data_IF_911325328946
#
_entry.id   IF_911325328946
#
_cell.length_a   1.000
_cell.length_b   1.000
_cell.length_c   1.000
_cell.angle_alpha   90.00
_cell.angle_beta   90.00
_cell.angle_gamma   90.00
#
_symmetry.space_group_name_H-M   'P 1'
#
loop_
_entity.id
_entity.type
_entity.pdbx_description
1 polymer ?
#
# COMPACT_ATOMS: atom_id res chain seq x y z
N UNK A 1 -0.10 4.77 32.41
CA UNK A 1 -1.46 3.69 31.75
C UNK A 1 -1.86 3.94 31.10
N UNK A 2 -2.20 5.14 30.29
CA UNK A 2 -3.03 5.59 29.29
C UNK A 2 -2.63 5.49 27.44
N UNK A 3 -1.47 5.52 27.46
CA UNK A 3 -0.58 5.13 26.46
C UNK A 3 -0.72 3.81 25.84
N UNK A 4 -0.22 2.69 27.00
CA UNK A 4 -0.64 1.57 26.74
C UNK A 4 -1.89 0.79 26.27
N UNK A 5 -2.68 1.08 27.01
CA UNK A 5 -4.32 1.31 26.61
C UNK A 5 -4.43 1.71 25.37
N UNK A 6 -3.97 2.71 24.73
CA UNK A 6 -4.32 3.23 23.27
C UNK A 6 -3.38 2.14 22.56
N UNK A 7 -2.58 1.61 23.03
CA UNK A 7 -1.48 1.03 21.77
C UNK A 7 -2.22 -0.72 21.59
N UNK A 8 -2.57 -1.16 22.62
CA UNK A 8 -3.35 -2.35 22.84
C UNK A 8 -4.73 -1.90 22.07
N UNK A 9 -5.59 -0.94 22.19
CA UNK A 9 -6.81 -0.78 21.22
C UNK A 9 -6.72 -0.57 19.81
N UNK A 10 -4.98 0.35 19.68
CA UNK A 10 -4.63 -0.22 17.86
C UNK A 10 -4.58 -1.26 17.18
N UNK A 11 -3.84 -2.01 18.54
CA UNK A 11 -3.24 -3.80 17.94
C UNK A 11 -5.21 -4.37 17.54
N UNK A 12 -6.12 -4.06 18.70
CA UNK A 12 -7.42 -4.54 18.27
C UNK A 12 -7.98 -4.26 16.73
N UNK A 13 -7.77 -2.91 17.15
CA UNK A 13 -8.59 -2.24 15.58
C UNK A 13 -8.54 -2.85 14.81
N UNK A 14 -6.60 -2.96 14.39
CA UNK A 14 -6.13 -3.40 13.41
C UNK A 14 -6.48 -4.84 13.17
N UNK A 15 -6.04 -5.61 14.22
CA UNK A 15 -6.73 -7.31 14.02
C UNK A 15 -8.01 -7.05 13.75
N UNK A 16 -8.77 -6.61 13.97
CA UNK A 16 -10.55 -6.47 13.52
C UNK A 16 -10.74 -6.06 12.08
N UNK A 17 -10.08 -5.08 11.59
CA UNK A 17 -9.92 -4.94 10.38
C UNK A 17 -9.39 -5.95 9.50
N UNK A 18 -8.37 -6.84 9.68
CA UNK A 18 -7.81 -7.65 9.26
C UNK A 18 -8.74 -8.67 8.93
N UNK A 19 -9.46 -8.76 9.93
CA UNK A 19 -10.77 -10.69 9.87
C UNK A 19 -12.26 -9.72 9.14
N UNK A 20 -12.45 -8.35 9.20
CA UNK A 20 -13.40 -8.00 7.92
C UNK A 20 -14.35 -7.62 9.14
N UNK A 21 -14.25 -7.22 10.50
CA UNK A 21 -15.34 -6.80 11.72
C UNK A 21 -15.29 -5.44 11.52
N UNK A 22 -15.70 -4.70 10.44
CA UNK A 22 -15.72 -3.31 10.46
C UNK A 22 -16.43 -2.40 11.65
N UNK A 23 -17.74 -3.20 11.92
CA UNK A 23 -18.68 -2.43 13.14
C UNK A 23 -17.87 -2.76 14.25
N UNK A 24 -17.08 -3.38 14.75
CA UNK A 24 -16.08 -3.66 16.11
C UNK A 24 -15.59 -2.64 15.75
N UNK A 25 -14.47 -2.71 14.78
CA UNK A 25 -13.69 -1.68 14.46
C UNK A 25 -13.97 -0.27 14.70
N UNK A 26 -15.09 0.21 14.23
CA UNK A 26 -15.67 1.46 14.31
C UNK A 26 -15.78 1.90 15.79
N UNK A 27 -16.41 0.98 16.69
CA UNK A 27 -16.61 1.02 18.23
C UNK A 27 -15.37 1.46 18.55
N UNK A 28 -14.58 0.50 18.36
CA UNK A 28 -13.22 0.28 18.99
C UNK A 28 -12.95 1.76 18.52
N UNK A 29 -12.29 2.10 17.68
CA UNK A 29 -11.55 3.48 17.14
C UNK A 29 -12.02 4.68 17.75
N UNK A 30 -14.03 4.64 17.97
CA UNK A 30 -14.37 6.03 18.74
C UNK A 30 -14.19 5.85 20.28
N UNK A 31 -13.88 4.87 20.81
CA UNK A 31 -13.67 4.55 21.92
C UNK A 31 -12.18 5.52 22.35
N UNK A 32 -10.98 4.74 21.12
CA UNK A 32 -9.61 5.53 21.25
C UNK A 32 -10.16 7.04 20.91
N UNK A 33 -10.60 7.22 20.13
CA UNK A 33 -10.60 9.06 20.06
C UNK A 33 -11.39 9.63 20.94
N UNK A 34 -12.45 9.21 22.01
CA UNK A 34 -12.38 9.97 23.06
C UNK A 34 -11.55 9.94 24.08
N UNK A 35 -11.08 8.86 24.06
CA UNK A 35 -9.63 8.93 24.94
C UNK A 35 -8.10 9.58 24.80
N UNK A 36 -8.12 10.20 23.49
CA UNK A 36 -6.93 11.08 22.78
C UNK A 36 -7.68 11.97 23.17
N UNK A 37 -8.75 12.96 22.87
CA UNK A 37 -9.47 13.90 23.27
C UNK A 37 -9.24 14.41 24.24
N UNK A 38 -9.47 13.07 25.57
CA UNK A 38 -9.23 13.02 26.96
C UNK A 38 -7.61 13.72 27.36
N UNK A 39 -6.44 12.99 26.42
CA UNK A 39 -5.35 12.96 26.72
C UNK A 39 -4.73 14.18 26.59
N UNK A 40 -5.12 14.87 25.08
CA UNK A 40 -4.95 16.04 24.42
C UNK A 40 -5.15 17.34 25.61
N UNK A 41 -6.35 17.51 26.44
CA UNK A 41 -6.65 18.04 27.26
C UNK A 41 -6.09 18.27 28.92
N UNK A 42 -5.34 17.45 28.95
CA UNK A 42 -4.68 17.03 30.70
C UNK A 42 -3.73 17.91 30.46
N UNK A 43 -3.52 19.04 30.98
CA UNK A 43 -2.49 20.46 31.41
C UNK A 43 -1.19 19.81 31.65
N UNK A 44 -1.17 18.29 32.14
CA UNK A 44 0.11 18.13 32.36
C UNK A 44 1.56 17.76 31.18
N UNK A 45 2.66 17.91 31.75
CA UNK A 45 3.75 17.08 30.94
C UNK A 45 3.39 16.29 29.58
N UNK A 46 2.25 15.65 28.85
CA UNK A 46 2.41 14.80 28.15
C UNK A 46 3.18 15.26 26.89
N UNK A 47 3.89 14.25 26.96
CA UNK A 47 5.16 13.97 26.19
C UNK A 47 4.16 14.27 24.80
N UNK A 48 4.35 14.85 23.99
CA UNK A 48 3.56 15.80 22.92
C UNK A 48 4.43 14.54 21.46
N UNK A 49 5.26 14.06 21.81
CA UNK A 49 5.99 13.01 20.50
C UNK A 49 5.22 11.76 20.51
N UNK A 50 5.07 11.26 21.73
CA UNK A 50 4.46 10.07 21.37
C UNK A 50 2.11 10.25 21.69
N UNK A 51 2.04 11.80 22.22
CA UNK A 51 0.52 12.16 21.71
C UNK A 51 0.71 12.26 20.00
N UNK A 52 1.71 12.55 19.05
CA UNK A 52 1.53 13.01 17.87
C UNK A 52 1.99 11.41 17.61
N UNK A 53 2.19 10.57 17.75
CA UNK A 53 2.78 9.58 17.39
C UNK A 53 1.38 8.66 17.71
N UNK A 54 0.54 8.79 18.80
CA UNK A 54 -0.85 7.96 19.04
C UNK A 54 -1.68 8.67 17.75
N UNK A 55 -1.71 9.93 17.41
CA UNK A 55 -2.83 10.43 16.49
C UNK A 55 -2.43 10.10 14.90
N UNK A 56 -0.98 9.93 14.84
CA UNK A 56 -0.89 9.26 13.25
C UNK A 56 -1.15 8.08 13.58
N UNK A 57 -1.29 7.05 14.24
CA UNK A 57 -2.16 5.63 14.57
C UNK A 57 -3.25 5.70 14.40
N UNK A 58 -3.80 6.66 14.99
CA UNK A 58 -5.54 6.52 14.77
C UNK A 58 -5.93 7.17 13.55
N UNK A 59 -5.34 7.91 13.12
CA UNK A 59 -5.66 8.74 11.84
C UNK A 59 -5.44 7.90 10.39
N UNK A 60 -4.52 6.97 10.61
CA UNK A 60 -3.52 5.80 10.12
C UNK A 60 -5.05 4.43 9.98
N UNK A 61 -5.28 4.67 11.16
CA UNK A 61 -6.62 3.25 11.05
C UNK A 61 -8.27 3.74 10.61
N UNK A 62 -8.18 5.26 10.84
CA UNK A 62 -9.56 5.74 10.26
C UNK A 62 -9.41 5.99 8.94
N UNK A 63 -8.15 5.86 8.55
CA UNK A 63 -8.25 5.80 7.00
C UNK A 63 -8.66 4.73 6.39
N UNK A 64 -8.10 3.39 6.39
CA UNK A 64 -8.38 2.13 6.34
C UNK A 64 -9.87 1.98 6.87
N UNK A 65 -10.23 2.58 7.93
CA UNK A 65 -11.66 2.39 7.90
C UNK A 65 -13.20 2.72 7.16
N UNK A 66 -12.10 4.08 6.66
CA UNK A 66 -13.13 4.96 6.00
C UNK A 66 -13.31 3.96 4.72
N UNK A 67 -12.39 3.61 4.28
CA UNK A 67 -12.14 2.91 3.17
C UNK A 67 -13.24 1.88 2.69
N UNK A 68 -13.11 0.92 3.88
CA UNK A 68 -13.95 -0.34 4.09
C UNK A 68 -15.06 -0.01 4.45
N UNK A 69 -15.48 1.31 4.91
CA UNK A 69 -17.05 1.53 4.53
C UNK A 69 -17.02 2.29 2.99
N UNK A 70 -16.80 1.98 2.16
CA UNK A 70 -17.29 2.52 1.25
C UNK A 70 -16.72 3.99 0.72
N UNK A 71 -15.98 4.72 1.74
CA UNK A 71 -16.41 6.41 2.05
C UNK A 71 -15.25 6.91 1.31
N UNK A 72 -14.09 6.33 0.44
CA UNK A 72 -12.79 7.25 -0.32
C UNK A 72 -12.90 8.73 0.30
N UNK A 73 -13.37 9.66 -0.33
CA UNK A 73 -13.92 10.58 0.01
C UNK A 73 -13.14 11.37 1.88
N UNK A 74 -13.93 10.46 2.27
CA UNK A 74 -13.66 10.70 3.84
C UNK A 74 -12.55 10.08 4.13
N UNK A 75 -11.92 8.49 3.87
CA UNK A 75 -9.92 8.47 4.04
C UNK A 75 -9.10 8.87 3.49
N UNK A 76 -9.33 10.01 2.08
CA UNK A 76 -8.49 11.40 1.58
C UNK A 76 -8.39 12.55 2.71
N UNK A 77 -9.74 12.94 3.15
CA UNK A 77 -9.88 14.37 4.03
C UNK A 77 -9.08 13.69 5.55
N UNK A 78 -9.13 12.43 5.41
CA UNK A 78 -8.78 11.80 7.10
C UNK A 78 -7.06 11.70 6.62
N UNK A 79 -6.32 11.30 5.55
CA UNK A 79 -5.20 11.13 5.04
C UNK A 79 -4.57 12.80 5.47
N UNK A 80 -4.90 13.61 4.83
CA UNK A 80 -4.88 14.88 4.54
C UNK A 80 -4.25 15.87 6.79
N UNK A 81 -5.20 15.22 7.40
CA UNK A 81 -4.82 15.40 8.78
C UNK A 81 -3.52 14.94 9.29
N UNK A 82 -3.28 13.68 9.07
CA UNK A 82 -1.85 13.36 9.05
C UNK A 82 -0.85 14.71 9.40
N UNK A 83 -0.16 14.91 10.35
CA UNK A 83 1.60 15.92 9.93
C UNK A 83 2.25 15.44 8.80
N UNK A 84 2.65 16.46 7.91
CA UNK A 84 3.78 16.22 7.30
C UNK A 84 4.86 15.60 8.06
N UNK A 85 5.55 16.23 9.60
CA UNK A 85 6.66 16.16 10.01
C UNK A 85 6.80 14.87 10.52
N UNK A 86 5.84 13.75 10.44
CA UNK A 86 5.77 12.11 10.59
C UNK A 86 5.31 11.41 9.86
N UNK A 87 6.15 11.58 8.38
CA UNK A 87 5.72 11.23 7.12
C UNK A 87 7.22 10.65 6.92
N UNK A 88 6.88 9.33 8.20
CA UNK A 88 8.16 8.30 8.19
C UNK A 88 8.24 7.09 8.93
N UNK A 89 6.65 6.95 9.49
CA UNK A 89 5.47 6.17 10.16
C UNK A 89 5.23 4.93 9.57
N UNK A 90 5.42 3.62 9.81
CA UNK A 90 4.91 1.97 9.12
C UNK A 90 4.08 2.03 8.95
N UNK A 91 2.99 2.49 10.15
CA UNK A 91 1.22 2.86 10.02
C UNK A 91 0.99 3.33 8.60
N UNK A 92 1.91 4.63 8.50
CA UNK A 92 1.26 5.43 7.20
C UNK A 92 1.89 4.79 5.73
N UNK A 93 2.88 4.33 5.66
CA UNK A 93 3.42 3.11 4.69
C UNK A 93 1.99 1.96 4.62
N UNK A 94 1.92 1.44 5.87
CA UNK A 94 0.86 0.28 5.60
C UNK A 94 -0.57 0.73 5.42
N UNK A 95 -1.10 1.94 5.81
CA UNK A 95 -2.50 2.13 4.98
C UNK A 95 -2.01 2.06 3.73
N UNK A 96 -1.36 3.55 3.59
CA UNK A 96 -1.35 3.38 1.84
C UNK A 96 -1.08 2.10 0.78
N UNK A 97 0.08 1.73 1.17
CA UNK A 97 -0.39 0.38 0.78
C UNK A 97 -1.35 -0.32 0.74
N UNK A 98 -2.08 -1.06 2.03
CA UNK A 98 -3.49 -1.48 1.83
C UNK A 98 -4.93 -0.67 0.83
N UNK A 99 -4.72 0.27 1.48
CA UNK A 99 -5.94 1.10 0.37
C UNK A 99 -5.53 1.00 -1.11
N UNK A 100 -4.23 1.18 -1.39
CA UNK A 100 -3.84 1.54 -2.71
C UNK A 100 -3.67 0.03 -3.42
N UNK A 101 -3.74 -1.44 -2.49
CA UNK A 101 -3.76 -2.45 -3.13
C UNK A 101 -5.09 -3.01 -3.04
N UNK A 102 -6.16 -2.43 -2.19
CA UNK A 102 -7.45 -2.43 -2.46
C UNK A 102 -7.79 -1.69 -3.25
N UNK A 103 -7.78 -0.68 -3.89
CA UNK A 103 -8.31 0.41 -4.69
C UNK A 103 -7.68 -0.48 -6.39
N UNK A 104 -6.46 -1.04 -6.26
CA UNK A 104 -6.38 -1.61 -7.56
C UNK A 104 -6.53 -2.80 -7.86
N UNK A 105 -7.93 -3.52 -6.93
CA UNK A 105 -8.14 -4.80 -7.18
C UNK A 105 -9.77 -4.28 -7.56
N UNK A 106 -10.08 -3.52 -6.94
CA UNK A 106 -11.69 -2.80 -7.75
C UNK A 106 -11.45 -2.07 -8.94
N UNK A 107 -10.17 -2.06 -9.51
CA UNK A 107 -9.44 -1.02 -10.96
C UNK A 107 -9.94 0.13 -10.71
N UNK A 108 -9.61 0.31 -9.56
CA UNK A 108 -9.72 2.21 -9.40
C UNK A 108 -8.59 2.38 -9.70
N UNK A 109 -7.50 2.83 -10.83
CA UNK A 109 -6.58 2.43 -11.31
C UNK A 109 -6.21 4.27 -10.49
N UNK A 110 -6.82 5.20 -11.08
CA UNK A 110 -6.23 6.52 -10.23
C UNK A 110 -6.00 6.73 -8.88
N UNK A 111 -6.95 6.06 -8.01
CA UNK A 111 -7.13 6.00 -6.63
C UNK A 111 -6.07 5.14 -6.62
N UNK A 112 -6.01 4.06 -6.95
CA UNK A 112 -4.55 3.00 -6.46
C UNK A 112 -3.82 3.59 -6.98
N UNK A 113 -3.43 4.51 -8.00
CA UNK A 113 -1.92 5.15 -8.47
C UNK A 113 -1.68 6.39 -6.91
N UNK A 114 -2.16 6.92 -6.68
CA UNK A 114 -2.61 8.08 -5.76
C UNK A 114 -2.15 7.27 -4.27
N UNK A 115 -2.83 6.39 -3.78
CA UNK A 115 -2.56 5.83 -2.83
C UNK A 115 -0.65 5.07 -2.64
N UNK A 116 -0.64 4.93 -3.53
CA UNK A 116 0.63 3.84 -3.75
C UNK A 116 1.91 4.75 -3.85
N UNK A 117 1.46 6.06 -4.89
CA UNK A 117 2.80 6.86 -4.76
C UNK A 117 2.63 7.73 -3.35
N UNK A 118 1.93 8.20 -2.96
CA UNK A 118 2.02 8.53 -0.69
C UNK A 118 2.93 7.26 -0.44
N UNK A 119 2.77 6.35 -0.26
CA UNK A 119 3.52 4.77 0.18
C UNK A 119 4.77 5.16 -0.40
N UNK A 120 5.02 4.98 -1.52
CA UNK A 120 6.44 5.07 -2.07
C UNK A 120 7.14 6.59 -1.65
N UNK A 121 6.19 7.52 -1.30
CA UNK A 121 6.84 8.36 -0.83
C UNK A 121 7.43 8.27 0.76
N UNK A 122 6.49 7.20 1.39
CA UNK A 122 7.26 7.01 2.85
C UNK A 122 8.19 6.19 2.80
N UNK A 123 8.44 5.49 1.61
CA UNK A 123 9.60 4.53 1.91
C UNK A 123 10.65 5.12 2.13
N UNK A 124 11.23 6.27 0.71
CA UNK A 124 11.69 7.33 0.96
C UNK A 124 12.27 8.03 2.16
N UNK A 125 11.43 8.40 2.67
CA UNK A 125 11.55 8.85 4.07
C UNK A 125 11.75 8.13 5.10
N UNK A 126 11.44 6.96 5.35
CA UNK A 126 11.84 6.02 5.70
C UNK A 126 13.52 5.46 5.92
N UNK A 127 13.82 5.76 4.49
CA UNK A 127 14.87 4.86 4.48
C UNK A 127 15.82 6.43 4.38
N UNK A 128 15.59 7.42 5.23
CA UNK A 128 16.31 8.84 5.02
C UNK A 128 16.87 8.29 6.55
N UNK A 129 15.74 8.43 6.96
CA UNK A 129 15.69 8.17 8.70
C UNK A 129 16.08 6.86 9.36
N UNK A 130 16.66 5.68 9.23
CA UNK A 130 17.07 4.99 9.79
C UNK A 130 18.47 4.08 9.01
N UNK A 131 19.37 4.57 9.99
CA UNK A 131 20.82 3.97 9.86
C UNK A 131 20.95 2.42 9.45
N UNK A 132 20.18 1.34 8.94
CA UNK A 132 19.92 0.09 8.67
C UNK A 132 18.59 -0.09 7.96
N UNK A 133 19.13 -0.47 6.95
CA UNK A 133 18.19 -0.70 5.59
C UNK A 133 17.75 -2.35 6.62
N UNK A 134 16.36 -1.97 7.13
CA UNK A 134 15.43 -3.12 7.45
C UNK A 134 15.24 -3.44 6.31
N UNK A 135 15.27 -5.10 6.47
CA UNK A 135 14.45 -6.15 4.91
C UNK A 135 13.36 -6.12 4.83
N UNK A 136 12.48 -5.84 5.88
CA UNK A 136 10.76 -5.70 6.11
C UNK A 136 10.50 -4.45 5.04
N UNK A 137 11.28 -3.29 5.13
CA UNK A 137 11.39 -2.71 4.45
C UNK A 137 11.44 -2.25 3.01
N UNK A 138 12.34 -2.96 2.33
CA UNK A 138 12.67 -3.18 1.29
C UNK A 138 11.52 -4.47 0.23
N UNK A 139 10.70 -4.84 0.79
CA UNK A 139 9.91 -6.00 0.68
C UNK A 139 8.62 -5.18 0.46
N UNK A 140 8.39 -4.48 1.24
CA UNK A 140 7.06 -3.45 1.08
C UNK A 140 7.72 -2.31 -0.21
N UNK A 141 8.46 -1.65 -0.07
CA UNK A 141 8.88 -0.71 -1.78
C UNK A 141 8.81 -1.55 -2.66
N UNK A 142 9.33 -2.82 -2.20
CA UNK A 142 8.93 -3.24 -3.85
C UNK A 142 7.97 -3.95 -4.47
N UNK A 143 6.74 -4.18 -3.07
CA UNK A 143 5.60 -4.62 -3.27
C UNK A 143 4.36 -3.26 -4.00
N UNK A 144 4.48 -2.22 -3.12
CA UNK A 144 3.90 -0.71 -3.43
C UNK A 144 4.48 -0.32 -5.00
N UNK A 145 5.95 -0.74 -5.18
CA UNK A 145 6.43 -0.19 -6.73
C UNK A 145 5.95 -0.99 -8.29
N UNK A 146 6.16 -2.01 -7.63
CA UNK A 146 5.12 -3.28 -8.19
C UNK A 146 3.73 -3.03 -8.72
N UNK A 147 2.74 -2.65 -7.86
CA UNK A 147 1.44 -2.54 -7.65
C UNK A 147 1.35 -0.87 -8.08
N UNK A 148 2.09 -0.45 -8.26
CA UNK A 148 2.49 1.52 -8.47
C UNK A 148 2.01 1.29 -10.04
N UNK A 149 3.53 0.18 -10.74
CA UNK A 149 3.77 0.31 -12.54
C UNK A 149 2.52 -0.46 -12.96
N UNK A 150 1.58 -1.52 -12.30
CA UNK A 150 0.46 -1.87 -12.52
C UNK A 150 -0.83 -1.01 -12.97
N UNK A 151 -1.17 0.05 -11.92
CA UNK A 151 -1.43 0.69 -11.82
C UNK A 151 -1.30 2.33 -12.83
N UNK A 152 -0.44 2.55 -13.43
CA UNK A 152 -0.21 3.35 -14.32
C UNK A 152 -0.09 2.68 -15.07
N UNK A 153 -0.21 1.38 -15.96
CA UNK A 153 -0.38 0.70 -16.81
C UNK A 153 -1.47 0.78 -17.46
N UNK A 154 -2.49 1.11 -16.22
CA UNK A 154 -3.94 0.99 -16.80
C UNK A 154 -4.06 2.51 -17.00
N UNK A 155 -3.82 3.00 -16.80
CA UNK A 155 -3.98 4.99 -17.13
C UNK A 155 -3.43 5.16 -18.34
N UNK A 156 -3.92 6.09 -19.13
CA UNK A 156 -3.80 6.64 -20.30
C UNK A 156 -3.05 7.99 -20.50
N UNK A 157 -2.83 8.82 -19.21
CA UNK A 157 -2.74 10.50 -18.76
C UNK A 157 -0.81 10.50 -19.24
N UNK A 158 -1.05 11.99 -19.73
CA UNK A 158 0.53 11.93 -19.66
C UNK A 158 1.39 11.70 -18.39
N UNK A 159 1.07 12.40 -17.19
CA UNK A 159 1.68 11.68 -15.48
C UNK A 159 1.31 10.49 -15.63
N UNK A 160 0.76 9.74 -15.93
CA UNK A 160 1.21 7.85 -15.68
C UNK A 160 1.92 7.30 -16.20
N UNK A 161 2.20 7.90 -17.79
CA UNK A 161 3.16 7.48 -18.15
C UNK A 161 4.61 7.70 -17.95
N UNK A 162 4.73 8.74 -17.16
CA UNK A 162 6.05 9.77 -16.51
C UNK A 162 5.72 8.79 -15.65
N UNK A 163 5.06 8.40 -14.82
CA UNK A 163 5.10 7.55 -13.33
C UNK A 163 5.55 6.55 -14.07
N UNK A 164 4.74 5.35 -14.94
CA UNK A 164 5.20 4.75 -15.24
C UNK A 164 6.96 4.14 -15.50
N UNK A 165 7.31 5.05 -16.65
CA UNK A 165 8.45 4.92 -17.00
C UNK A 165 9.58 5.27 -15.67
N UNK A 166 9.32 6.61 -14.65
CA UNK A 166 9.93 6.24 -13.03
C UNK A 166 10.47 5.42 -12.29
N UNK A 167 8.88 4.45 -11.98
CA UNK A 167 8.45 3.83 -10.91
C UNK A 167 9.49 2.48 -11.64
N UNK A 168 9.28 1.82 -13.31
CA UNK A 168 10.07 0.52 -13.81
C UNK A 168 11.52 0.70 -13.88
N UNK A 169 11.84 2.22 -13.96
CA UNK A 169 12.86 2.40 -14.17
C UNK A 169 13.70 1.78 -12.81
N UNK A 170 13.11 2.49 -11.63
CA UNK A 170 13.71 2.59 -10.43
C UNK A 170 13.57 0.89 -9.71
N UNK A 171 12.33 0.25 -10.14
CA UNK A 171 12.69 -1.34 -9.63
C UNK A 171 13.54 -1.83 -10.79
N UNK A 172 14.07 -1.50 -12.52
CA UNK A 172 14.99 -2.31 -12.84
C UNK A 172 16.42 -1.83 -12.16
N UNK A 173 16.34 -0.92 -11.52
CA UNK A 173 17.77 -0.44 -11.11
C UNK A 173 17.97 -0.99 -9.58
N UNK A 174 17.00 -1.76 -8.76
CA UNK A 174 17.36 -2.14 -7.68
C UNK A 174 16.98 -3.24 -7.95
N UNK A 175 16.44 -4.18 -8.48
CA UNK A 175 15.24 -5.10 -8.49
C UNK A 175 15.86 -6.11 -9.96
N UNK A 176 16.68 -6.12 -10.26
CA UNK A 176 16.78 -6.33 -12.01
C UNK A 176 16.65 -8.44 -12.35
N UNK A 177 17.29 -8.57 -11.07
CA UNK A 177 17.17 -9.94 -10.86
C UNK A 177 16.53 -10.77 -10.50
N UNK A 178 14.81 -9.97 -10.19
CA UNK A 178 14.00 -10.70 -9.74
C UNK A 178 12.87 -11.01 -10.86
N UNK A 179 12.99 -12.51 -11.21
CA UNK A 179 11.43 -12.94 -12.22
C UNK A 179 10.34 -11.92 -12.44
N UNK A 180 10.00 -11.53 -10.99
CA UNK A 180 8.73 -10.59 -11.02
C UNK A 180 8.53 -9.56 -11.92
N UNK A 181 9.82 -8.59 -11.82
CA UNK A 181 10.05 -7.73 -12.48
C UNK A 181 10.38 -7.91 -14.29
N UNK A 182 11.21 -8.94 -14.52
CA UNK A 182 11.29 -9.20 -15.59
C UNK A 182 9.61 -9.01 -16.58
N UNK A 183 9.09 -10.49 -15.68
CA UNK A 183 7.61 -10.65 -16.16
C UNK A 183 6.79 -9.04 -16.25
N UNK A 184 6.74 -8.12 -15.47
CA UNK A 184 6.39 -6.85 -15.09
C UNK A 184 6.44 -6.41 -16.33
N UNK A 185 8.01 -6.65 -16.51
CA UNK A 185 8.44 -5.29 -18.25
C UNK A 185 7.88 -5.98 -19.17
N UNK A 186 7.60 -7.20 -19.19
CA UNK A 186 7.23 -7.82 -20.31
C UNK A 186 5.64 -7.68 -20.89
N UNK A 187 5.06 -7.41 -19.55
CA UNK A 187 3.46 -6.60 -19.11
C UNK A 187 3.11 -5.68 -20.13
N UNK A 188 3.95 -4.90 -19.45
CA UNK A 188 4.40 -3.17 -20.02
C UNK A 188 4.64 -3.21 -21.46
N UNK A 189 5.50 -4.03 -22.15
CA UNK A 189 5.69 -3.91 -23.30
C UNK A 189 4.79 -4.62 -24.14
N UNK A 190 4.39 -5.41 -23.78
CA UNK A 190 2.66 -6.00 -24.32
C UNK A 190 1.87 -5.18 -25.18
N UNK A 191 1.70 -4.05 -23.59
CA UNK A 191 0.63 -3.08 -23.62
C UNK A 191 0.98 -1.91 -24.20
N UNK A 192 2.31 -1.84 -24.42
CA UNK A 192 2.98 -0.38 -25.31
C UNK A 192 2.75 -0.41 -26.89
N UNK A 193 2.40 -1.51 -27.47
CA UNK A 193 2.68 -2.02 -28.70
C UNK A 193 4.38 -1.83 -29.05
N UNK A 194 5.40 -1.67 -28.41
CA UNK A 194 6.69 -1.95 -28.64
C UNK A 194 6.87 -3.44 -28.54
N UNK A 195 8.08 -2.94 -29.65
CA UNK A 195 8.97 -4.53 -30.49
C UNK A 195 9.37 -5.34 -28.82
N UNK A 196 8.53 -6.42 -28.85
CA UNK A 196 8.66 -7.14 -27.45
C UNK A 196 9.87 -8.27 -28.54
N UNK A 197 9.79 -8.29 -29.86
CA UNK A 197 11.21 -8.68 -30.18
C UNK A 197 12.77 -8.24 -29.59
N UNK A 198 12.81 -7.32 -29.80
CA UNK A 198 14.25 -6.60 -29.46
C UNK A 198 14.39 -6.71 -27.69
N UNK A 199 13.30 -7.06 -26.82
CA UNK A 199 14.15 -7.62 -25.64
C UNK A 199 14.34 -9.04 -25.13
N UNK A 200 13.51 -9.92 -25.86
CA UNK A 200 14.21 -10.92 -26.02
C UNK A 200 15.62 -11.42 -27.31
N UNK A 201 16.01 -10.37 -27.98
CA UNK A 201 17.41 -10.41 -28.56
C UNK A 201 18.32 -10.29 -27.54
N UNK A 202 18.59 -9.16 -26.45
CA UNK A 202 19.85 -9.24 -25.66
C UNK A 202 19.52 -10.49 -24.57
N UNK A 203 18.79 -10.98 -23.90
CA UNK A 203 19.33 -11.83 -22.72
C UNK A 203 18.00 -13.19 -23.12
N UNK A 204 18.18 -14.04 -22.88
CA UNK A 204 17.70 -15.53 -22.53
C UNK A 204 17.68 -16.74 -23.90
N UNK A 205 18.39 -18.05 -23.82
CA UNK A 205 18.31 -19.01 -24.37
C UNK A 205 16.85 -19.25 -24.63
N UNK A 206 16.27 -20.03 -25.74
CA UNK A 206 15.23 -20.39 -26.06
C UNK A 206 14.02 -21.56 -25.70
N UNK A 207 14.58 -21.82 -23.84
CA UNK A 207 13.83 -22.95 -23.62
C UNK A 207 13.06 -22.21 -22.26
N UNK A 208 12.69 -21.30 -21.79
CA UNK A 208 11.76 -20.51 -20.85
C UNK A 208 10.15 -19.60 -21.33
N UNK A 209 9.99 -19.81 -22.36
CA UNK A 209 8.49 -19.16 -22.70
C UNK A 209 7.61 -19.95 -23.04
N UNK A 210 7.60 -21.48 -22.77
CA UNK A 210 6.16 -22.13 -22.67
C UNK A 210 6.15 -22.27 -21.15
N UNK A 211 7.27 -22.51 -20.14
CA UNK A 211 6.93 -21.65 -18.97
C UNK A 211 6.41 -21.14 -18.54
N UNK A 212 6.94 -20.14 -19.17
CA UNK A 212 6.27 -18.78 -18.10
C UNK A 212 4.92 -18.32 -18.71
N UNK A 213 3.92 -19.03 -19.97
CA UNK A 213 2.70 -18.67 -19.61
C UNK A 213 1.79 -19.45 -18.99
N UNK A 214 2.53 -20.86 -18.30
CA UNK A 214 2.11 -21.56 -17.14
C UNK A 214 1.66 -21.17 -16.30
N UNK A 215 3.25 -20.49 -15.69
CA UNK A 215 3.34 -19.67 -15.04
C UNK A 215 2.77 -18.31 -14.23
N UNK A 216 2.12 -17.78 -15.48
CA UNK A 216 1.22 -16.31 -15.45
C UNK A 216 -0.24 -16.78 -15.48
N UNK A 217 -0.46 -17.82 -15.82
CA UNK A 217 -1.95 -18.51 -15.43
C UNK A 217 -1.84 -18.94 -13.52
N UNK A 218 -0.67 -19.80 -13.61
CA UNK A 218 -0.81 -20.22 -11.83
C UNK A 218 -0.43 -18.72 -11.40
N UNK A 219 0.04 -17.46 -11.26
CA UNK A 219 0.38 -16.22 -10.90
C UNK A 219 -1.03 -15.46 -10.72
N UNK A 220 -1.83 -15.26 -11.85
CA UNK A 220 -3.16 -15.25 -11.86
C UNK A 220 -4.08 -15.64 -11.01
N UNK A 221 -3.99 -17.21 -11.18
CA UNK A 221 -4.48 -17.60 -10.86
C UNK A 221 -4.56 -18.12 -8.63
N UNK A 222 -3.43 -17.83 -8.54
CA UNK A 222 -2.85 -17.60 -7.10
C UNK A 222 -3.28 -16.14 -6.28
N UNK A 223 -3.43 -14.96 -7.43
CA UNK A 223 -3.84 -13.71 -7.08
C UNK A 223 -5.73 -13.40 -6.85
N UNK A 224 -5.92 -14.74 -7.98
CA UNK A 224 -7.70 -14.98 -7.67
C UNK A 224 -7.94 -16.03 -6.56
N UNK A 225 -6.89 -17.23 -6.31
CA UNK A 225 -7.22 -17.58 -4.68
C UNK A 225 -7.05 -17.02 -3.80
N UNK A 226 -6.27 -15.99 -3.90
CA UNK A 226 -6.69 -14.97 -2.25
C UNK A 226 -7.22 -14.35 -2.62
N UNK A 227 -7.89 -13.89 -4.12
CA UNK A 227 -9.20 -12.75 -4.08
C UNK A 227 -10.54 -13.86 -3.59
N UNK A 228 -10.36 -14.73 -3.91
CA UNK A 228 -11.64 -16.52 -3.80
C UNK A 228 -11.81 -16.28 -1.97
N UNK A 229 -10.38 -16.62 -1.62
CA UNK A 229 -10.47 -17.05 -0.16
C UNK A 229 -11.11 -15.13 0.61
N UNK A 230 -11.23 -14.28 0.14
CA UNK A 230 -11.64 -12.83 0.53
C UNK A 230 -13.10 -12.35 -0.26
N UNK A 231 -13.74 -13.19 -1.84
CA UNK A 231 -14.84 -13.23 -2.19
C UNK A 231 -15.90 -13.95 -1.30
N UNK A 232 -15.56 -14.97 -0.93
CA UNK A 232 -16.44 -15.89 0.47
C UNK A 232 -16.84 -14.87 1.23
N UNK A 233 -15.86 -14.05 1.60
CA UNK A 233 -16.89 -12.96 2.67
C UNK A 233 -16.84 -11.82 2.34
N UNK A 234 -16.63 -10.89 0.85
CA UNK A 234 -17.25 -9.89 -0.14
C UNK A 234 -18.37 -10.26 -0.59
N UNK A 235 -19.32 -10.83 -1.10
CA UNK A 235 -20.22 -10.56 -1.53
C UNK A 235 -20.63 -9.09 -1.67
N UNK A 236 -20.24 -8.02 -2.66
CA UNK A 236 -20.89 -6.69 -2.98
C UNK A 236 -21.87 -6.28 -1.78
N UNK A 237 -21.64 -5.23 -1.06
CA UNK A 237 -22.30 -4.12 -0.42
C UNK A 237 -21.68 -2.57 -0.82
#
# INVERSE_FOLDING_TARGET
GSFRVLETAYKLVKTCIEHGCVAISLKAIEAVAMRLDALEHLETDVDKARLCQCNVHYYALRVHLAWLQGRPDIADHLFLKLPESITGDTCVLDVCFKVGSLALSCSQYDVAAKWLERGWEQCKLLASSSEGSDVASQDKELLILHALVRANTHLDTHDSKDNLVRTLGHLKSQYSNMFSIRLLELEVLARGNRDVERYFQGEVSHYHLEQSLIFLAVLQDALKVVDASESSFRMCG
#
